data_IF_730756443402
#
_entry.id   IF_730756443402
#
_cell.length_a   1.000
_cell.length_b   1.000
_cell.length_c   1.000
_cell.angle_alpha   90.00
_cell.angle_beta   90.00
_cell.angle_gamma   90.00
#
_symmetry.space_group_name_H-M   'P 1'
#
loop_
_entity.id
_entity.type
_entity.pdbx_description
1 polymer ?
#
# COMPACT_ATOMS: atom_id res chain seq x y z
N UNK A 1 64.51 -7.84 -29.45
CA UNK A 1 63.96 -8.72 -28.88
C UNK A 1 64.03 -9.57 -27.39
N UNK A 2 63.14 -8.91 -26.24
CA UNK A 2 61.76 -8.73 -26.71
C UNK A 2 60.92 -7.21 -25.36
N UNK A 3 60.37 -6.59 -25.62
CA UNK A 3 59.93 -5.54 -24.74
C UNK A 3 58.82 -6.18 -24.57
N UNK A 4 58.66 -6.41 -22.94
CA UNK A 4 57.11 -6.59 -21.82
C UNK A 4 56.56 -5.29 -22.12
N UNK A 5 55.44 -5.43 -22.43
CA UNK A 5 54.75 -3.62 -22.11
C UNK A 5 53.51 -4.28 -21.32
N UNK A 6 53.80 -3.95 -20.33
CA UNK A 6 52.63 -3.89 -19.46
C UNK A 6 51.55 -3.27 -19.49
N UNK A 7 49.99 -3.86 -20.43
CA UNK A 7 49.19 -3.28 -20.78
C UNK A 7 47.95 -3.14 -18.73
N UNK A 8 48.51 -1.96 -18.47
CA UNK A 8 47.33 -1.58 -17.37
C UNK A 8 45.86 -1.43 -18.18
N UNK A 9 44.88 -2.09 -18.02
CA UNK A 9 43.62 -3.10 -17.90
C UNK A 9 42.94 -2.78 -16.57
N UNK A 10 42.11 -2.18 -16.23
CA UNK A 10 41.67 -2.02 -15.09
C UNK A 10 41.68 -1.03 -14.42
N UNK A 11 41.23 0.10 -14.98
CA UNK A 11 41.21 1.23 -14.26
C UNK A 11 40.09 1.71 -13.17
N UNK A 12 39.06 0.83 -12.93
CA UNK A 12 38.79 1.22 -11.84
C UNK A 12 38.31 0.08 -10.88
N UNK A 13 38.88 0.01 -9.26
CA UNK A 13 38.94 -1.18 -8.55
C UNK A 13 37.24 -1.70 -8.67
N UNK A 14 37.00 -2.64 -8.16
CA UNK A 14 35.46 -2.59 -8.23
C UNK A 14 34.68 -2.88 -7.06
N UNK A 15 35.83 -2.61 -6.05
CA UNK A 15 35.36 -2.64 -4.47
C UNK A 15 34.84 -0.66 -4.59
N UNK A 16 35.47 -0.25 -5.39
CA UNK A 16 35.00 1.01 -5.20
C UNK A 16 33.76 1.70 -5.88
N UNK A 17 32.99 0.86 -7.20
CA UNK A 17 31.83 0.87 -7.74
C UNK A 17 30.84 -0.01 -6.15
N UNK A 18 31.52 -0.73 -5.76
CA UNK A 18 30.45 -1.19 -4.55
C UNK A 18 30.79 -0.30 -3.29
N UNK A 19 31.30 0.80 -2.82
CA UNK A 19 31.21 1.15 -1.67
C UNK A 19 30.45 2.30 -2.42
N UNK A 20 30.63 3.00 -3.21
CA UNK A 20 29.70 4.44 -4.09
C UNK A 20 28.26 4.00 -3.81
N UNK A 21 28.43 2.71 -4.24
CA UNK A 21 26.87 2.11 -4.72
C UNK A 21 26.23 1.84 -2.56
N UNK A 22 26.71 2.21 -1.65
CA UNK A 22 26.55 0.91 -0.38
C UNK A 22 26.36 2.55 0.55
N UNK A 23 26.64 4.18 0.04
CA UNK A 23 26.36 4.86 1.03
C UNK A 23 25.48 5.96 0.15
N UNK A 24 24.38 5.89 -0.01
CA UNK A 24 22.90 6.37 0.14
C UNK A 24 22.50 5.75 1.32
N UNK A 25 22.37 6.43 2.61
CA UNK A 25 21.53 5.62 3.76
C UNK A 25 20.12 6.48 3.09
N UNK A 26 19.53 5.82 2.25
CA UNK A 26 18.05 6.14 2.04
C UNK A 26 17.73 6.17 3.17
N UNK A 27 17.44 7.51 3.37
CA UNK A 27 16.44 7.92 4.70
C UNK A 27 15.18 7.54 4.86
N UNK A 28 15.21 6.23 5.74
CA UNK A 28 13.89 6.11 5.86
C UNK A 28 12.85 6.74 7.30
N UNK A 29 11.35 6.59 6.92
CA UNK A 29 10.84 7.94 8.05
C UNK A 29 9.73 6.20 8.08
N UNK A 30 8.91 6.69 9.30
CA UNK A 30 8.31 5.67 9.74
C UNK A 30 7.04 6.44 10.09
N UNK A 31 6.23 6.49 9.15
CA UNK A 31 4.88 7.33 9.84
C UNK A 31 3.59 6.43 10.00
N UNK A 32 2.83 6.87 11.45
CA UNK A 32 1.94 6.21 12.06
C UNK A 32 0.87 6.71 11.69
N UNK A 33 -0.51 6.21 11.05
CA UNK A 33 -1.52 6.77 10.83
C UNK A 33 -2.41 5.95 12.12
N UNK A 34 -3.04 6.32 12.81
CA UNK A 34 -4.29 6.09 14.23
C UNK A 34 -5.30 5.82 13.28
N UNK A 35 -5.61 4.25 13.67
CA UNK A 35 -6.97 4.01 13.40
C UNK A 35 -8.11 4.41 13.92
N UNK A 36 -9.23 5.03 13.02
CA UNK A 36 -10.16 6.30 13.37
C UNK A 36 -11.32 4.92 13.83
N UNK A 37 -10.86 3.66 13.91
CA UNK A 37 -12.08 2.92 15.26
C UNK A 37 -11.79 2.36 15.95
N UNK A 38 -10.27 2.91 16.27
CA UNK A 38 -9.42 2.87 17.58
C UNK A 38 -8.70 1.33 18.11
N UNK A 39 -8.99 0.65 17.23
CA UNK A 39 -7.99 -0.74 16.63
C UNK A 39 -6.44 -0.07 16.80
N UNK A 40 -5.43 -0.98 16.41
CA UNK A 40 -4.17 -1.04 16.32
C UNK A 40 -3.82 -0.11 14.90
N UNK A 41 -2.70 1.15 15.43
CA UNK A 41 -2.00 1.80 14.48
C UNK A 41 -1.74 1.15 12.84
N UNK A 42 -1.55 1.67 12.47
CA UNK A 42 -0.83 1.25 10.59
C UNK A 42 0.87 2.14 11.17
N UNK A 43 1.57 1.41 11.06
CA UNK A 43 2.84 2.03 10.59
C UNK A 43 3.32 1.90 8.95
N UNK A 44 3.91 3.07 8.50
CA UNK A 44 4.27 2.42 7.14
C UNK A 44 5.30 3.56 6.56
N UNK A 45 6.35 2.46 6.31
CA UNK A 45 7.89 3.22 5.99
C UNK A 45 8.03 3.64 5.20
N UNK A 46 8.09 5.03 4.93
CA UNK A 46 8.24 5.36 3.22
C UNK A 46 9.92 5.64 3.34
N UNK A 47 10.30 5.04 2.34
CA UNK A 47 11.77 5.20 2.41
C UNK A 47 11.93 6.60 1.01
N UNK A 48 12.79 7.37 0.88
CA UNK A 48 13.37 8.32 -0.17
C UNK A 48 13.13 8.05 -1.39
N UNK A 49 12.48 8.60 -2.28
CA UNK A 49 12.15 8.18 -3.50
C UNK A 49 11.06 7.29 -4.50
N UNK A 50 9.93 7.11 -3.03
CA UNK A 50 8.93 5.99 -2.60
C UNK A 50 7.89 7.03 -3.15
N UNK A 51 7.67 6.82 -4.23
CA UNK A 51 6.12 7.86 -4.29
C UNK A 51 5.16 7.37 -3.93
N UNK A 52 5.48 5.92 -4.72
CA UNK A 52 3.86 4.98 -4.16
C UNK A 52 3.38 4.63 -2.74
N UNK A 53 4.55 4.83 -1.65
CA UNK A 53 4.28 4.22 -0.22
C UNK A 53 4.12 5.85 -0.16
N UNK A 54 3.89 7.47 -0.64
CA UNK A 54 3.58 8.63 -0.18
C UNK A 54 1.98 8.33 -0.40
N UNK A 55 1.86 8.32 -1.56
CA UNK A 55 0.55 8.37 -2.24
C UNK A 55 -0.03 7.59 -1.73
N UNK A 56 -0.31 6.32 -1.18
CA UNK A 56 -0.82 5.13 -0.30
C UNK A 56 -1.53 6.06 1.20
N UNK A 57 -0.77 6.43 1.90
CA UNK A 57 -0.99 7.33 2.92
C UNK A 57 -1.53 8.70 2.69
N UNK A 58 -1.84 9.07 1.83
CA UNK A 58 -3.05 10.34 1.19
C UNK A 58 -3.89 9.88 1.00
N UNK A 59 -4.22 8.52 0.11
CA UNK A 59 -5.11 7.64 -0.55
C UNK A 59 -5.86 7.45 1.02
N UNK A 60 -4.94 6.28 1.92
CA UNK A 60 -5.71 5.72 3.11
C UNK A 60 -6.19 7.06 3.82
N UNK A 61 -5.59 8.30 4.16
CA UNK A 61 -6.34 8.98 5.48
C UNK A 61 -7.40 9.58 4.17
N UNK A 62 -7.45 10.16 3.19
CA UNK A 62 -8.82 10.72 2.34
C UNK A 62 -9.88 9.65 2.49
N UNK A 63 -9.27 8.40 2.13
CA UNK A 63 -10.46 7.29 2.26
C UNK A 63 -11.36 7.22 3.41
N UNK A 64 -10.15 7.44 4.64
CA UNK A 64 -10.72 6.97 6.15
C UNK A 64 -11.94 8.23 6.26
N UNK A 65 -11.13 9.17 5.66
CA UNK A 65 -11.93 10.61 5.78
C UNK A 65 -13.63 10.66 5.44
N UNK A 66 -13.30 9.80 4.23
CA UNK A 66 -14.78 9.62 3.50
C UNK A 66 -15.79 8.73 4.57
N UNK A 67 -15.01 7.41 4.74
CA UNK A 67 -15.73 6.64 4.93
C UNK A 67 -16.51 6.70 6.28
N UNK A 68 -15.94 7.79 7.31
CA UNK A 68 -16.28 8.16 8.64
C UNK A 68 -17.20 9.60 8.83
N UNK A 69 -18.40 9.40 8.68
CA UNK A 69 -19.19 10.81 8.02
C UNK A 69 -18.69 11.78 9.67
N UNK A 70 -18.49 11.73 10.87
CA UNK A 70 -18.12 12.60 11.77
C UNK A 70 -16.63 13.06 11.56
N UNK A 71 -15.48 12.17 11.12
CA UNK A 71 -14.48 12.17 10.26
C UNK A 71 -14.67 13.42 8.74
N UNK A 72 -15.36 13.06 7.73
CA UNK A 72 -15.63 13.79 7.35
C UNK A 72 -15.89 14.92 7.01
N UNK A 73 -16.81 15.10 7.92
CA UNK A 73 -17.28 16.48 8.54
C UNK A 73 -16.38 17.39 8.72
N UNK A 74 -15.28 17.03 9.72
CA UNK A 74 -14.17 17.99 10.74
C UNK A 74 -13.02 18.29 9.46
N UNK A 75 -12.82 16.98 8.73
CA UNK A 75 -11.96 16.87 7.26
C UNK A 75 -12.03 17.82 5.95
N UNK A 76 -13.53 17.92 5.59
CA UNK A 76 -14.25 18.38 4.57
C UNK A 76 -13.40 20.03 4.03
N UNK A 77 -12.99 20.54 4.85
CA UNK A 77 -12.14 22.24 4.84
C UNK A 77 -10.62 22.16 5.26
N UNK A 78 -10.47 20.78 5.20
CA UNK A 78 -8.69 20.76 5.58
C UNK A 78 -8.49 19.46 4.79
N UNK A 79 -8.40 18.18 5.50
CA UNK A 79 -7.56 17.07 4.76
C UNK A 79 -8.00 16.43 3.37
N UNK A 80 -9.22 16.65 2.99
CA UNK A 80 -10.01 16.39 1.97
C UNK A 80 -9.68 17.46 0.56
N UNK A 81 -9.42 18.82 1.05
CA UNK A 81 -9.39 19.98 0.02
C UNK A 81 -7.45 20.10 -0.10
N UNK A 82 -6.63 19.59 0.79
CA UNK A 82 -5.69 19.37 0.60
C UNK A 82 -4.73 18.69 -0.89
N UNK A 83 -4.34 19.77 -1.16
CA UNK A 83 -3.58 18.74 -2.54
C UNK A 83 -1.97 19.19 -2.23
N UNK A 84 -1.72 17.43 -1.50
CA UNK A 84 -0.35 17.56 -0.99
C UNK A 84 0.85 17.20 -2.21
N UNK A 85 2.52 17.63 -1.94
CA UNK A 85 3.17 17.03 -3.35
C UNK A 85 3.64 15.97 -2.45
N UNK A 86 3.75 14.94 -2.79
CA UNK A 86 4.18 13.62 -2.85
C UNK A 86 5.07 13.29 -2.65
N UNK A 87 6.52 14.16 -3.28
CA UNK A 87 7.74 14.10 -3.04
C UNK A 87 8.13 15.00 -2.10
N UNK A 88 7.31 15.58 -1.56
CA UNK A 88 8.08 16.23 0.05
C UNK A 88 7.71 15.48 1.03
N UNK A 89 8.45 14.65 1.75
CA UNK A 89 8.51 14.12 2.97
C UNK A 89 7.69 14.68 4.11
N UNK A 90 8.24 15.93 4.22
CA UNK A 90 7.86 16.34 5.11
C UNK A 90 6.07 16.86 5.43
N UNK A 91 5.61 17.59 3.88
CA UNK A 91 4.02 17.33 3.81
C UNK A 91 3.58 15.93 4.63
N UNK A 92 3.82 15.76 3.31
CA UNK A 92 3.53 14.20 3.98
C UNK A 92 3.17 13.75 5.59
N UNK A 93 4.68 14.00 6.08
CA UNK A 93 4.00 13.31 7.57
C UNK A 93 3.49 14.32 8.19
N UNK A 94 3.20 16.03 8.12
CA UNK A 94 2.31 16.72 8.32
C UNK A 94 1.03 16.46 8.18
N UNK A 95 0.85 16.04 7.18
CA UNK A 95 -0.31 15.50 6.61
C UNK A 95 -0.98 14.26 7.65
N UNK A 96 -0.32 13.49 7.72
CA UNK A 96 -0.72 12.34 8.10
C UNK A 96 -1.39 12.17 9.91
N UNK A 97 0.23 13.52 10.47
CA UNK A 97 0.33 14.09 11.80
C UNK A 97 -1.38 15.10 11.94
N UNK A 98 -1.33 15.79 11.46
CA UNK A 98 -2.81 16.31 11.11
C UNK A 98 -4.20 15.48 11.36
N UNK A 99 -3.88 14.24 10.48
CA UNK A 99 -5.16 13.25 10.50
C UNK A 99 -5.15 12.59 11.72
N UNK A 100 -3.93 12.36 12.30
CA UNK A 100 -3.70 11.16 13.70
C UNK A 100 -4.14 12.41 14.48
N UNK A 101 -4.12 13.77 14.87
CA UNK A 101 -4.60 14.43 16.11
C UNK A 101 -5.95 14.66 15.65
N UNK A 102 -6.96 14.85 14.83
CA UNK A 102 -8.20 14.92 14.25
C UNK A 102 -8.50 13.66 14.33
N UNK A 103 -8.79 12.73 14.06
CA UNK A 103 -8.98 11.01 14.59
C UNK A 103 -8.75 11.00 16.01
N UNK A 104 -7.71 11.11 16.94
CA UNK A 104 -7.51 11.51 18.42
C UNK A 104 -8.62 11.64 18.96
N UNK A 105 -8.55 13.15 18.48
CA UNK A 105 -9.43 14.65 19.24
C UNK A 105 -11.16 13.24 19.00
N UNK A 106 -11.73 12.92 17.95
CA UNK A 106 -12.81 12.50 17.48
C UNK A 106 -12.92 10.92 18.32
N UNK A 107 -12.00 10.40 18.61
CA UNK A 107 -12.02 8.88 19.39
C UNK A 107 -12.22 9.05 20.86
N UNK A 108 -12.11 10.21 21.24
CA UNK A 108 -12.11 10.95 23.04
C UNK A 108 -13.46 11.54 22.97
N UNK A 109 -14.20 11.62 21.81
CA UNK A 109 -15.55 11.98 22.30
C UNK A 109 -16.54 10.53 22.84
N UNK A 110 -17.38 10.82 24.14
CA UNK A 110 -17.92 9.96 24.35
C UNK A 110 -19.06 9.23 23.62
N UNK A 111 -19.75 10.19 22.39
CA UNK A 111 -20.94 9.68 21.81
C UNK A 111 -20.44 9.13 20.43
N UNK A 112 -19.13 9.25 20.13
CA UNK A 112 -19.03 9.02 19.02
C UNK A 112 -18.77 7.23 19.05
N UNK A 113 -19.29 6.42 18.09
CA UNK A 113 -19.41 4.90 18.15
C UNK A 113 -18.84 4.48 17.10
N UNK A 114 -17.44 3.73 17.67
CA UNK A 114 -15.90 3.33 16.71
C UNK A 114 -16.54 2.16 16.30
N UNK A 115 -17.75 1.45 16.19
CA UNK A 115 -17.70 0.40 15.89
C UNK A 115 -17.38 -0.55 14.62
N UNK A 116 -16.42 -0.99 14.37
CA UNK A 116 -16.43 -1.11 13.01
C UNK A 116 -16.87 -1.92 12.11
N UNK A 117 -17.74 -2.77 12.71
CA UNK A 117 -18.77 -3.40 11.68
C UNK A 117 -20.24 -2.20 10.60
N UNK A 118 -20.16 -0.94 11.54
CA UNK A 118 -20.66 0.06 10.93
C UNK A 118 -20.39 0.17 9.88
N UNK A 119 -18.66 0.62 9.50
CA UNK A 119 -18.34 0.94 8.15
C UNK A 119 -17.66 0.04 7.34
N UNK A 120 -18.50 -1.30 6.81
CA UNK A 120 -17.78 -2.49 6.10
C UNK A 120 -18.86 -1.85 5.03
N UNK A 121 -18.23 -1.41 3.72
CA UNK A 121 -18.54 -1.50 2.74
C UNK A 121 -17.84 -2.19 1.30
N UNK A 122 -18.58 -2.16 0.39
CA UNK A 122 -17.57 -3.13 -1.02
C UNK A 122 -16.38 -2.34 -1.14
N UNK A 123 -16.58 -0.69 -0.90
CA UNK A 123 -15.61 0.17 -1.14
C UNK A 123 -14.28 0.11 0.05
N UNK A 124 -14.86 -0.15 0.96
CA UNK A 124 -14.17 -0.59 1.89
C UNK A 124 -12.84 -2.01 2.10
N UNK A 125 -13.91 -2.54 1.55
CA UNK A 125 -13.12 -4.17 1.26
C UNK A 125 -12.24 -3.97 0.14
N UNK A 126 -12.77 -3.60 -1.04
CA UNK A 126 -11.82 -3.08 -2.06
C UNK A 126 -10.90 -2.31 -1.93
N UNK A 127 -10.57 -1.49 -1.14
CA UNK A 127 -9.47 -0.44 -0.86
C UNK A 127 -8.47 -0.85 -0.18
N UNK A 128 -9.15 -2.08 1.19
CA UNK A 128 -8.01 -2.53 1.69
C UNK A 128 -7.46 -3.89 1.24
N UNK A 129 -7.94 -4.17 0.45
CA UNK A 129 -7.37 -5.37 -1.08
C UNK A 129 -6.21 -5.01 -1.91
N UNK A 130 -6.75 -3.49 -2.51
CA UNK A 130 -5.68 -2.69 -3.06
C UNK A 130 -4.25 -2.82 -1.95
N UNK A 131 -4.74 -2.20 -0.82
CA UNK A 131 -3.43 -1.90 0.19
C UNK A 131 -2.59 -3.10 0.57
N UNK A 132 -3.23 -3.99 0.73
CA UNK A 132 -2.71 -5.44 0.82
C UNK A 132 -1.87 -5.79 -0.41
N UNK A 133 -2.39 -5.99 -1.23
CA UNK A 133 -1.29 -6.16 -2.85
C UNK A 133 0.00 -5.25 -3.13
N UNK A 134 -0.51 -3.90 -2.53
CA UNK A 134 0.70 -2.81 -2.54
C UNK A 134 1.83 -3.33 -1.91
N UNK A 135 1.01 -3.76 -0.77
CA UNK A 135 2.23 -4.01 0.86
C UNK A 135 3.20 -5.18 -0.07
N UNK A 136 2.57 -6.31 -0.20
CA UNK A 136 2.80 -7.71 -0.52
C UNK A 136 3.43 -7.81 -2.01
N UNK A 137 3.23 -6.95 -2.51
CA UNK A 137 3.13 -7.60 -4.11
C UNK A 137 4.82 -6.48 -4.64
N UNK A 138 5.89 -7.08 -4.70
CA UNK A 138 7.15 -6.24 -4.61
C UNK A 138 7.70 -6.13 -6.06
N UNK A 139 7.57 -7.05 -6.82
CA UNK A 139 8.09 -7.16 -7.93
C UNK A 139 6.74 -8.07 -8.83
N UNK A 140 6.13 -7.47 -9.14
CA UNK A 140 5.49 -7.76 -10.87
C UNK A 140 5.74 -8.78 -11.93
N UNK A 141 7.27 -8.37 -11.85
CA UNK A 141 7.54 -8.95 -13.34
C UNK A 141 8.12 -10.56 -12.82
N UNK A 142 8.12 -10.61 -11.82
CA UNK A 142 8.71 -12.28 -11.28
C UNK A 142 7.40 -12.80 -10.93
N UNK A 143 6.20 -12.36 -11.34
CA UNK A 143 4.90 -13.12 -11.21
C UNK A 143 3.95 -13.56 -12.46
N UNK A 144 5.02 -12.77 -13.95
CA UNK A 144 4.60 -13.20 -14.86
C UNK A 144 5.45 -14.07 -15.86
N UNK A 145 6.32 -14.50 -15.12
CA UNK A 145 7.57 -15.28 -15.82
C UNK A 145 7.00 -17.18 -15.58
N UNK A 146 5.60 -17.42 -15.77
CA UNK A 146 5.61 -18.50 -16.70
C UNK A 146 5.80 -18.83 -18.18
N UNK A 147 6.43 -19.47 -18.96
CA UNK A 147 6.62 -19.78 -20.48
C UNK A 147 5.46 -20.57 -20.81
N UNK A 148 4.67 -20.36 -22.15
CA UNK A 148 3.55 -20.98 -22.93
C UNK A 148 3.30 -21.92 -22.89
N UNK A 149 3.67 -22.90 -21.93
CA UNK A 149 3.18 -24.48 -22.30
C UNK A 149 3.39 -24.55 -20.29
N UNK A 150 3.22 -24.38 -19.01
CA UNK A 150 2.43 -24.87 -18.05
C UNK A 150 1.57 -24.18 -17.93
N UNK A 151 1.02 -24.94 -16.67
CA UNK A 151 -1.04 -24.70 -16.26
C UNK A 151 -0.60 -24.02 -15.23
N UNK A 152 0.72 -23.09 -15.53
CA UNK A 152 0.59 -21.96 -14.07
C UNK A 152 0.81 -20.43 -14.71
N UNK A 153 -0.58 -20.07 -14.94
CA UNK A 153 -1.08 -18.86 -14.95
C UNK A 153 -1.28 -18.17 -13.91
N UNK A 154 -0.91 -17.68 -13.66
CA UNK A 154 -1.32 -16.19 -11.86
C UNK A 154 -2.50 -16.14 -12.37
N UNK A 155 -3.32 -16.81 -11.48
CA UNK A 155 -5.14 -16.81 -11.86
C UNK A 155 -5.73 -15.52 -11.09
N UNK A 156 -5.15 -13.82 -11.16
CA UNK A 156 -5.80 -13.24 -10.80
C UNK A 156 -7.37 -13.06 -11.09
N UNK A 157 -7.81 -12.70 -10.00
CA UNK A 157 -9.47 -12.27 -10.17
C UNK A 157 -9.75 -11.32 -9.79
N UNK A 158 -10.54 -9.95 -10.32
CA UNK A 158 -10.94 -8.84 -10.64
C UNK A 158 -11.98 -8.34 -9.35
N UNK A 159 -11.84 -7.78 -8.52
CA UNK A 159 -12.57 -7.45 -7.51
C UNK A 159 -14.36 -7.50 -8.38
N UNK A 160 -14.15 -6.63 -9.49
CA UNK A 160 -15.72 -7.05 -9.76
C UNK A 160 -16.23 -7.99 -10.43
N UNK A 161 -15.34 -8.81 -10.24
CA UNK A 161 -16.19 -10.51 -10.95
C UNK A 161 -16.29 -11.07 -9.86
N UNK A 162 -15.69 -10.72 -8.16
CA UNK A 162 -15.81 -11.17 -7.22
C UNK A 162 -17.13 -10.68 -6.90
N UNK A 163 -17.73 -9.69 -7.05
CA UNK A 163 -18.30 -8.16 -6.57
C UNK A 163 -19.89 -8.99 -6.78
N UNK A 164 -19.36 -9.23 -8.32
CA UNK A 164 -20.86 -9.62 -8.95
C UNK A 164 -21.01 -11.40 -9.04
N UNK A 165 -20.11 -12.40 -8.58
CA UNK A 165 -20.45 -13.70 -8.44
C UNK A 165 -20.97 -14.01 -7.11
N UNK A 166 -20.25 -13.19 -6.37
CA UNK A 166 -20.70 -13.55 -5.01
C UNK A 166 -21.82 -13.80 -4.06
N UNK A 167 -23.04 -12.87 -4.85
CA UNK A 167 -24.45 -12.80 -4.14
C UNK A 167 -25.15 -13.93 -5.15
N UNK A 168 -24.55 -14.43 -6.29
CA UNK A 168 -24.84 -15.31 -7.48
C UNK A 168 -24.84 -16.74 -6.90
N UNK A 169 -23.70 -16.82 -5.72
CA UNK A 169 -22.98 -18.21 -5.42
C UNK A 169 -24.06 -18.42 -3.80
N UNK A 170 -24.81 -17.53 -3.63
CA UNK A 170 -25.36 -17.57 -2.09
C UNK A 170 -25.24 -18.16 -1.37
N UNK A 171 -23.52 -18.04 -1.05
CA UNK A 171 -23.06 -19.17 0.17
C UNK A 171 -23.77 -19.08 1.62
N UNK A 172 -23.75 -20.44 2.28
CA UNK A 172 -24.44 -20.02 3.47
C UNK A 172 -23.90 -20.36 4.73
N UNK A 173 -23.59 -20.25 5.80
CA UNK A 173 -23.01 -20.72 7.04
C UNK A 173 -22.26 -21.77 7.27
N UNK A 174 -23.09 -22.88 6.69
CA UNK A 174 -23.64 -24.40 6.59
C UNK A 174 -21.87 -24.60 5.43
N UNK A 175 -22.28 -23.97 4.15
CA UNK A 175 -21.35 -24.06 2.96
C UNK A 175 -19.69 -24.07 3.65
N UNK A 176 -18.52 -24.75 2.39
CA UNK A 176 -17.37 -24.94 2.89
C UNK A 176 -16.93 -24.20 1.34
N UNK A 177 -16.16 -22.73 1.55
CA UNK A 177 -15.33 -22.32 0.72
C UNK A 177 -14.15 -22.45 -0.36
N UNK A 178 -13.82 -23.65 -1.06
CA UNK A 178 -12.82 -23.71 -1.52
C UNK A 178 -12.25 -23.27 -2.87
N UNK A 179 -10.94 -22.57 -2.43
CA UNK A 179 -10.22 -21.83 -4.05
C UNK A 179 -9.12 -22.48 -4.40
N UNK A 180 -9.23 -22.77 -5.49
CA UNK A 180 -8.55 -24.01 -5.69
C UNK A 180 -7.35 -23.52 -7.04
N UNK A 181 -5.78 -23.14 -6.79
CA UNK A 181 -5.20 -22.53 -7.28
C UNK A 181 -5.11 -21.04 -6.75
N UNK A 182 -5.52 -20.84 -5.51
CA UNK A 182 -5.00 -19.48 -4.81
C UNK A 182 -3.99 -18.13 -5.08
N UNK A 183 -2.95 -19.08 -5.51
CA UNK A 183 -1.86 -18.06 -5.48
C UNK A 183 -1.56 -17.25 -4.79
N UNK A 184 -1.43 -16.09 -4.52
CA UNK A 184 -1.57 -14.80 -3.78
C UNK A 184 -2.36 -14.64 -4.03
N UNK A 185 -3.90 -14.60 -3.35
CA UNK A 185 -5.23 -14.77 -3.06
C UNK A 185 -5.38 -12.71 -3.23
N UNK A 186 -5.09 -12.63 -4.26
CA UNK A 186 -4.85 -10.81 -4.60
C UNK A 186 -5.51 -10.87 -5.62
N UNK A 187 -6.71 -10.04 -5.79
CA UNK A 187 -7.52 -9.04 -6.74
C UNK A 187 -5.85 -8.28 -7.67
N UNK A 188 -6.62 -8.54 -9.35
CA UNK A 188 -5.71 -8.37 -10.25
C UNK A 188 -5.63 -6.33 -9.95
N UNK A 189 -4.10 -6.03 -10.17
CA UNK A 189 -3.94 -5.02 -9.73
C UNK A 189 -4.51 -4.06 -10.59
N UNK A 190 -4.45 -4.68 -12.09
CA UNK A 190 -5.21 -4.01 -13.36
C UNK A 190 -6.83 -3.60 -13.18
N UNK A 191 -7.57 -3.34 -11.81
CA UNK A 191 -9.03 -3.48 -11.05
C UNK A 191 -9.10 -2.51 -10.15
N UNK A 192 -8.03 -1.68 -9.77
CA UNK A 192 -7.98 -0.93 -8.91
C UNK A 192 -7.80 0.78 -9.44
#
# INVERSE_FOLDING_TARGET
>A
MLNFRVMKWFSKDPLEDLFSKKTEFKMSHDIRLVSPVGSDDAYVTVRWGNIESAENIISAIKFACKTIPELEIIAQNTLLKMNIDVTDLALVKAFAEAYNSITIDLLSKKNFKNDPEQFVTRDVLRFILKLCYEKSVTYTDNLQRNSTFSNQIYGEVSFELLDELMPKLAIKPDDVFIDLGSGMFILASDAF
#
